data_IF_672460951294
#
_entry.id   IF_672460951294
#
_cell.length_a   1.000
_cell.length_b   1.000
_cell.length_c   1.000
_cell.angle_alpha   90.00
_cell.angle_beta   90.00
_cell.angle_gamma   90.00
#
_symmetry.space_group_name_H-M   'P 1'
#
loop_
_entity.id
_entity.type
_entity.pdbx_description
1 polymer ?
#
# COMPACT_ATOMS: atom_id res chain seq x y z
N UNK A 1 4.48 -9.39 19.95
CA UNK A 1 5.74 -9.75 17.77
C UNK A 1 4.28 -10.69 17.14
N UNK A 2 4.90 -12.19 17.48
CA UNK A 2 4.30 -12.79 15.97
C UNK A 2 2.77 -13.09 16.07
N UNK A 3 1.67 -13.04 17.18
CA UNK A 3 0.31 -12.85 17.07
C UNK A 3 0.31 -11.61 15.97
N UNK A 4 0.36 -10.49 16.22
CA UNK A 4 0.19 -9.25 15.47
C UNK A 4 0.67 -9.36 14.11
N UNK A 5 1.49 -10.06 13.86
CA UNK A 5 2.47 -10.42 12.80
C UNK A 5 1.49 -11.62 11.54
N UNK A 6 0.95 -12.46 12.57
CA UNK A 6 0.22 -13.63 11.62
C UNK A 6 -1.20 -12.89 11.67
N UNK A 7 -1.51 -12.09 12.28
CA UNK A 7 -2.92 -11.08 11.90
C UNK A 7 -3.28 -10.06 10.89
N UNK A 8 -1.76 -9.52 11.11
CA UNK A 8 -1.60 -8.56 9.80
C UNK A 8 -1.27 -9.79 8.53
N UNK A 9 -0.16 -10.32 8.11
CA UNK A 9 0.10 -11.15 7.09
C UNK A 9 -1.44 -11.29 6.49
N UNK A 10 -2.39 -12.81 7.81
CA UNK A 10 -3.14 -13.12 7.68
C UNK A 10 -4.38 -12.20 7.37
N UNK A 11 -4.53 -10.96 7.19
CA UNK A 11 -5.68 -10.33 6.90
C UNK A 11 -5.24 -9.45 5.16
N UNK A 12 -3.93 -9.18 5.43
CA UNK A 12 -3.51 -9.08 3.99
C UNK A 12 -3.48 -10.06 3.23
N UNK A 13 -3.55 -11.24 3.36
CA UNK A 13 -3.97 -12.35 2.40
C UNK A 13 -5.00 -12.52 1.71
N UNK A 14 -5.63 -12.74 3.35
CA UNK A 14 -7.42 -12.70 3.05
C UNK A 14 -7.79 -11.30 2.25
N UNK A 15 -7.56 -10.41 2.05
CA UNK A 15 -7.96 -8.75 1.66
C UNK A 15 -7.55 -9.30 0.32
N UNK A 16 -6.45 -10.08 -0.29
CA UNK A 16 -6.18 -9.60 -1.61
C UNK A 16 -6.99 -11.15 -1.74
N UNK A 17 -7.45 -12.53 -1.71
CA UNK A 17 -8.46 -12.98 -1.90
C UNK A 17 -9.84 -12.88 -2.01
N UNK A 18 -10.25 -11.90 -1.07
CA UNK A 18 -11.60 -11.69 -1.35
C UNK A 18 -11.52 -10.11 -2.34
N UNK A 19 -10.90 -9.55 -2.14
CA UNK A 19 -11.15 -8.63 -3.36
C UNK A 19 -11.26 -8.90 -4.90
N UNK A 20 -10.13 -9.63 -5.01
CA UNK A 20 -9.67 -10.64 -6.30
C UNK A 20 -11.27 -11.30 -7.07
N UNK A 21 -11.70 -11.50 -6.20
CA UNK A 21 -13.47 -12.12 -6.43
C UNK A 21 -14.34 -11.28 -7.40
N UNK A 22 -13.66 -9.74 -6.73
CA UNK A 22 -14.57 -8.66 -7.53
C UNK A 22 -14.44 -8.30 -8.51
N UNK A 23 -13.04 -8.65 -9.14
CA UNK A 23 -12.60 -8.57 -10.38
C UNK A 23 -12.53 -9.99 -11.33
N UNK A 24 -13.15 -10.93 -11.02
CA UNK A 24 -13.43 -12.16 -11.88
C UNK A 24 -11.81 -13.03 -11.34
N UNK A 25 -11.06 -12.83 -10.45
CA UNK A 25 -9.86 -13.51 -10.04
C UNK A 25 -10.31 -14.53 -8.96
N UNK A 26 -10.59 -15.93 -9.08
CA UNK A 26 -10.67 -16.74 -8.22
C UNK A 26 -9.66 -17.58 -7.32
N UNK A 27 -8.87 -16.56 -6.99
CA UNK A 27 -7.59 -17.18 -6.05
C UNK A 27 -7.93 -17.93 -4.91
N UNK A 28 -7.47 -19.37 -5.13
CA UNK A 28 -7.20 -19.91 -3.96
C UNK A 28 -6.29 -19.31 -2.62
N UNK A 29 -6.79 -19.68 -1.51
CA UNK A 29 -5.77 -19.16 -0.26
C UNK A 29 -4.65 -18.93 -0.53
N UNK A 30 -3.22 -20.22 -1.30
CA UNK A 30 -2.05 -20.26 -1.53
C UNK A 30 -2.15 -19.51 -2.49
N UNK A 31 -2.76 -19.32 -3.62
CA UNK A 31 -2.19 -18.44 -4.40
C UNK A 31 -2.38 -16.89 -4.49
N UNK A 32 -3.15 -16.71 -3.15
CA UNK A 32 -3.38 -15.05 -2.89
C UNK A 32 -2.35 -14.30 -1.64
N UNK A 33 -1.68 -15.89 -1.03
CA UNK A 33 -0.67 -15.67 -0.54
C UNK A 33 1.15 -15.85 -1.24
N UNK A 34 0.68 -16.18 -2.27
CA UNK A 34 1.87 -16.49 -3.48
C UNK A 34 1.81 -14.75 -4.39
N UNK A 35 0.79 -14.19 -4.62
CA UNK A 35 0.71 -12.58 -5.27
C UNK A 35 0.91 -11.69 -4.24
N UNK A 36 0.98 -11.85 -2.30
CA UNK A 36 1.31 -11.37 -1.59
C UNK A 36 2.68 -11.41 -1.37
N UNK A 37 3.15 -12.55 -1.72
CA UNK A 37 4.55 -12.74 -1.55
C UNK A 37 5.52 -11.61 -2.66
N UNK A 38 5.15 -11.41 -4.12
CA UNK A 38 5.55 -11.18 -5.08
C UNK A 38 5.50 -9.72 -4.69
N UNK A 39 4.09 -9.39 -4.23
CA UNK A 39 3.85 -8.16 -4.11
C UNK A 39 5.06 -7.22 -2.67
N UNK A 40 4.90 -8.22 -1.76
CA UNK A 40 5.79 -7.60 -0.98
C UNK A 40 7.27 -7.59 -1.23
N UNK A 41 8.08 -7.96 -2.47
CA UNK A 41 9.15 -7.84 -2.99
C UNK A 41 9.31 -6.33 -3.60
N UNK A 42 7.95 -6.22 -4.51
CA UNK A 42 7.90 -5.22 -5.55
C UNK A 42 7.49 -3.98 -4.22
N UNK A 43 7.31 -3.99 -3.35
CA UNK A 43 7.23 -2.91 -2.16
C UNK A 43 8.45 -2.41 -1.73
N UNK A 44 8.96 -3.74 -1.54
CA UNK A 44 10.60 -2.92 -0.98
C UNK A 44 11.89 -2.78 -1.38
N UNK A 45 11.74 -2.32 -3.05
CA UNK A 45 11.91 -1.41 -4.16
C UNK A 45 11.66 -0.12 -3.91
N UNK A 46 12.53 0.66 -3.77
CA UNK A 46 12.37 2.05 -3.51
C UNK A 46 11.71 2.69 -4.84
N UNK A 47 10.63 3.35 -4.47
CA UNK A 47 9.32 3.83 -4.86
C UNK A 47 8.90 5.18 -4.96
N UNK A 48 8.35 5.73 -5.81
CA UNK A 48 7.76 7.37 -5.37
C UNK A 48 6.37 7.48 -4.47
N UNK A 49 5.73 8.33 -4.05
CA UNK A 49 4.96 8.37 -3.62
C UNK A 49 3.56 7.48 -3.63
N UNK A 50 3.41 6.97 -2.49
CA UNK A 50 2.01 5.73 -2.77
C UNK A 50 2.30 4.19 -3.38
N UNK A 51 3.69 4.35 -3.83
CA UNK A 51 3.76 3.17 -4.34
C UNK A 51 3.27 3.24 -5.82
N UNK A 52 2.92 4.49 -6.36
CA UNK A 52 2.17 4.41 -7.40
C UNK A 52 3.38 3.65 -8.89
N UNK A 53 2.98 2.92 -9.62
CA UNK A 53 3.72 2.01 -10.39
C UNK A 53 4.17 0.62 -10.38
N UNK A 54 4.70 0.43 -8.97
CA UNK A 54 5.51 -0.81 -8.78
C UNK A 54 4.13 -1.23 -8.19
N UNK A 55 3.15 -1.32 -7.87
CA UNK A 55 2.06 -1.72 -6.50
C UNK A 55 1.60 -2.09 -7.96
N UNK A 56 1.05 -1.58 -8.82
CA UNK A 56 0.39 -1.98 -10.26
C UNK A 56 1.25 -3.10 -11.18
N UNK A 57 2.26 -2.91 -11.50
CA UNK A 57 3.14 -3.97 -12.31
C UNK A 57 3.58 -5.00 -11.30
N UNK A 58 3.67 -5.14 -9.97
CA UNK A 58 3.75 -6.37 -8.95
C UNK A 58 2.68 -7.32 -9.15
N UNK A 59 1.55 -6.33 -9.13
CA UNK A 59 0.48 -7.48 -8.64
C UNK A 59 0.17 -7.84 -10.26
N UNK A 60 0.39 -7.28 -11.02
CA UNK A 60 -0.17 -7.49 -12.77
C UNK A 60 0.66 -8.86 -12.92
N UNK A 61 1.78 -8.90 -12.70
CA UNK A 61 2.83 -9.71 -13.03
C UNK A 61 2.47 -11.03 -11.74
N UNK A 62 2.46 -11.07 -10.65
CA UNK A 62 1.88 -11.91 -9.92
C UNK A 62 0.71 -12.57 -10.34
N UNK A 63 -0.46 -12.14 -10.88
CA UNK A 63 -1.62 -12.77 -11.42
C UNK A 63 -1.33 -13.41 -12.22
N UNK A 64 -0.63 -12.61 -13.10
CA UNK A 64 0.09 -13.26 -14.43
C UNK A 64 0.49 -14.69 -14.20
N UNK A 65 0.95 -15.23 -12.93
CA UNK A 65 1.68 -16.27 -12.59
C UNK A 65 0.23 -17.39 -12.35
N UNK A 66 -0.93 -17.44 -12.30
CA UNK A 66 -2.17 -18.05 -11.90
C UNK A 66 -2.99 -17.86 -12.69
N UNK A 67 -3.44 -16.55 -13.89
CA UNK A 67 -4.57 -16.67 -14.65
C UNK A 67 -3.87 -16.48 -15.74
N UNK A 68 -4.80 -16.65 -16.74
CA UNK A 68 -4.71 -16.06 -18.39
C UNK A 68 -4.40 -14.98 -18.69
N UNK A 69 -3.51 -14.75 -19.92
CA UNK A 69 -3.35 -13.28 -20.13
C UNK A 69 -4.18 -12.29 -20.39
N UNK A 70 -5.39 -13.06 -21.02
CA UNK A 70 -6.73 -11.93 -21.46
C UNK A 70 -7.21 -11.41 -20.14
N UNK A 71 -7.20 -12.55 -19.40
CA UNK A 71 -8.14 -11.97 -18.11
C UNK A 71 -7.45 -11.14 -17.43
N UNK A 72 -6.27 -11.33 -17.07
CA UNK A 72 -5.12 -10.25 -16.34
C UNK A 72 -5.00 -8.70 -17.27
N UNK A 73 -5.38 -8.88 -18.34
CA UNK A 73 -5.23 -7.89 -19.51
C UNK A 73 -6.60 -6.80 -19.24
N UNK A 74 -7.66 -7.45 -18.86
CA UNK A 74 -9.20 -7.05 -18.85
C UNK A 74 -9.58 -6.34 -17.35
N UNK A 75 -9.05 -7.06 -16.64
CA UNK A 75 -9.25 -6.59 -14.84
C UNK A 75 -7.80 -6.42 -14.18
N UNK A 76 -6.57 -7.12 -14.29
CA UNK A 76 -5.85 -6.86 -13.37
C UNK A 76 -5.27 -5.88 -13.07
N UNK A 77 -5.06 -4.72 -13.91
CA UNK A 77 -4.94 -2.80 -14.07
C UNK A 77 -5.62 -2.38 -12.55
N UNK A 78 -7.34 -2.59 -12.81
CA UNK A 78 -8.38 -1.93 -12.15
C UNK A 78 -8.29 -2.77 -10.88
N UNK A 79 -8.12 -4.09 -10.56
CA UNK A 79 -7.94 -5.17 -9.38
C UNK A 79 -6.46 -4.30 -8.88
N UNK A 80 -5.61 -3.96 -9.36
CA UNK A 80 -4.58 -3.32 -9.00
C UNK A 80 -4.71 -2.33 -8.40
N UNK A 81 -5.13 -1.55 -8.66
CA UNK A 81 -5.78 0.35 -8.59
C UNK A 81 -6.65 0.23 -7.16
N UNK A 82 -7.49 -0.39 -7.04
CA UNK A 82 -8.29 -0.74 -6.31
C UNK A 82 -7.34 -1.26 -5.02
N UNK A 83 -6.68 -2.35 -5.05
CA UNK A 83 -5.83 -2.93 -3.59
C UNK A 83 -4.85 -1.41 -3.54
N UNK A 84 -4.37 -0.62 -4.36
CA UNK A 84 -3.42 0.15 -3.95
C UNK A 84 -4.31 1.58 -3.33
N UNK A 85 -4.91 1.93 -3.80
CA UNK A 85 -6.03 2.98 -2.56
C UNK A 85 -6.80 2.31 -1.42
N UNK A 86 -7.09 1.17 -1.62
CA UNK A 86 -7.65 0.75 -0.54
C UNK A 86 -6.50 0.63 0.46
N UNK A 87 -5.42 -0.07 0.00
CA UNK A 87 -3.68 0.57 1.06
C UNK A 87 -3.58 1.84 1.49
N UNK A 88 -4.06 2.73 0.45
CA UNK A 88 -3.66 4.06 0.89
C UNK A 88 -4.62 4.20 1.55
N UNK A 89 -6.12 4.41 1.61
CA UNK A 89 -6.87 4.79 2.58
C UNK A 89 -6.77 4.45 3.57
N UNK A 90 -6.28 2.67 4.13
CA UNK A 90 -6.31 2.16 5.47
C UNK A 90 -5.29 2.82 5.89
N UNK A 91 -3.76 3.80 5.48
CA UNK A 91 -2.91 3.85 5.89
C UNK A 91 -2.77 5.15 6.29
N UNK A 92 -3.66 5.82 5.81
CA UNK A 92 -3.89 7.72 5.79
C UNK A 92 -5.01 7.80 6.75
N UNK A 93 -6.05 7.06 6.52
CA UNK A 93 -7.28 7.08 7.44
C UNK A 93 -6.51 6.82 9.00
N UNK A 94 -5.41 6.21 9.26
CA UNK A 94 -5.40 5.39 9.86
C UNK A 94 -4.17 7.08 10.61
N UNK A 95 -3.82 7.23 9.76
CA UNK A 95 -2.92 8.07 10.30
C UNK A 95 -2.68 10.03 10.76
N UNK A 96 -4.14 10.01 9.60
CA UNK A 96 -4.95 11.78 10.07
C UNK A 96 -5.27 11.90 11.08
N UNK A 97 -6.28 11.22 12.21
CA UNK A 97 -6.76 11.45 13.53
C UNK A 97 -5.15 11.74 14.26
N UNK A 98 -4.50 10.58 14.70
CA UNK A 98 -3.09 11.10 15.55
C UNK A 98 -2.08 11.85 14.45
N UNK A 99 -2.34 12.58 14.12
CA UNK A 99 -1.79 13.39 13.25
C UNK A 99 -2.47 15.05 13.47
N UNK A 100 -3.59 14.76 13.36
CA UNK A 100 -4.54 16.00 13.75
C UNK A 100 -4.61 16.40 15.50
N UNK A 101 -4.31 15.36 16.10
CA UNK A 101 -4.19 15.70 17.15
C UNK A 101 -3.22 15.83 18.10
N UNK A 102 -2.09 15.41 17.09
CA UNK A 102 -0.65 15.96 16.95
C UNK A 102 -0.30 17.66 17.42
N UNK A 103 0.69 17.76 18.37
CA UNK A 103 1.30 19.12 18.77
C UNK A 103 2.01 19.67 17.47
N UNK A 104 2.20 19.13 16.01
CA UNK A 104 3.01 19.34 15.04
C UNK A 104 2.23 19.91 14.08
N UNK A 105 0.95 19.84 14.15
CA UNK A 105 -0.20 20.37 13.01
C UNK A 105 0.15 21.72 11.90
N UNK A 106 -0.44 21.13 10.72
CA UNK A 106 -0.33 21.73 9.65
C UNK A 106 0.57 23.49 9.90
N UNK A 107 -0.49 23.90 10.58
CA UNK A 107 0.61 25.27 11.20
C UNK A 107 1.87 25.66 11.53
N UNK A 108 2.62 24.92 12.16
CA UNK A 108 3.79 24.72 12.87
C UNK A 108 4.62 24.37 11.56
N UNK A 109 4.23 23.05 10.50
CA UNK A 109 5.22 22.71 9.38
C UNK A 109 4.98 23.96 8.29
N UNK A 110 3.87 24.98 8.12
CA UNK A 110 3.95 25.89 7.29
C UNK A 110 4.43 27.12 7.82
N UNK A 111 4.71 27.16 9.47
CA UNK A 111 5.52 28.53 10.14
C UNK A 111 6.99 27.96 9.64
N UNK A 112 7.11 26.46 10.01
CA UNK A 112 8.40 26.18 9.83
C UNK A 112 9.16 26.15 8.91
N UNK A 113 8.55 25.91 7.27
CA UNK A 113 8.38 26.37 6.10
C UNK A 113 8.60 28.27 5.48
N UNK A 114 8.16 28.61 6.57
CA UNK A 114 7.94 30.34 6.25
C UNK A 114 9.30 30.73 7.12
N UNK A 115 9.67 30.46 8.20
CA UNK A 115 11.47 30.53 8.82
C UNK A 115 12.16 30.02 8.40
N UNK A 116 12.56 29.35 7.27
CA UNK A 116 13.91 29.34 6.20
C UNK A 116 14.07 30.65 6.15
N UNK A 117 14.52 31.59 7.09
CA UNK A 117 15.57 32.38 6.71
C UNK A 117 16.54 31.85 7.54
N UNK A 118 17.30 31.53 7.22
CA UNK A 118 19.08 31.58 7.43
C UNK A 118 19.83 31.70 8.64
N UNK A 119 18.48 31.46 9.80
CA UNK A 119 19.61 31.36 11.10
C UNK A 119 20.07 29.99 12.03
N UNK A 120 21.45 29.39 12.19
CA UNK A 120 21.49 28.46 12.89
C UNK A 120 20.66 28.41 14.12
N UNK A 121 20.33 27.23 13.74
CA UNK A 121 19.46 26.43 15.08
C UNK A 121 20.60 26.14 16.35
N UNK A 122 20.83 27.29 17.20
CA UNK A 122 21.16 27.07 18.96
C UNK A 122 21.25 25.77 19.54
N UNK A 123 22.10 24.89 19.24
CA UNK A 123 22.11 23.98 20.16
C UNK A 123 21.86 23.88 21.81
N UNK A 124 21.19 23.63 22.53
CA UNK A 124 21.38 23.78 24.00
C UNK A 124 20.10 22.39 24.32
#
# INVERSE_FOLDING_TARGET
FLFWTVIYWGVNGLGIALLAKGFGFDLGIWQAYGVLAILVVGIMIPAGPGFFGNYQFFLVQALGLFFAADLVAHSGIAFALTMNIAQFVIQVGFGIPFFLASSLGVKKLLQATQSGDGSPVETV
#
